data_IF_105783525339
#
_entry.id   IF_105783525339
#
_cell.length_a   1.000
_cell.length_b   1.000
_cell.length_c   1.000
_cell.angle_alpha   90.00
_cell.angle_beta   90.00
_cell.angle_gamma   90.00
#
_symmetry.space_group_name_H-M   'P 1'
#
loop_
_entity.id
_entity.type
_entity.pdbx_description
1 polymer ?
#
# COMPACT_ATOMS: atom_id res chain seq x y z
N UNK A 1 -1.51 -1.69 -9.28
CA UNK A 1 -0.16 -1.08 -9.35
C UNK A 1 0.38 -0.24 -8.42
N UNK A 2 1.36 -0.85 -7.18
CA UNK A 2 2.12 -0.04 -6.15
C UNK A 2 2.66 1.17 -6.19
N UNK A 3 2.99 1.91 -7.65
CA UNK A 3 3.64 3.07 -7.81
C UNK A 3 2.13 3.98 -7.86
N UNK A 4 2.42 5.02 -7.04
CA UNK A 4 0.75 6.04 -7.12
C UNK A 4 1.14 7.78 -7.52
N UNK A 5 2.65 7.48 -7.96
CA UNK A 5 3.63 9.11 -8.02
C UNK A 5 4.45 8.84 -8.64
N UNK A 6 5.09 9.37 -10.01
CA UNK A 6 6.33 9.82 -10.15
C UNK A 6 6.52 11.12 -10.79
N UNK A 7 7.74 11.62 -9.60
CA UNK A 7 7.82 12.79 -9.61
C UNK A 7 9.62 12.98 -10.32
N UNK A 8 9.15 13.65 -11.57
CA UNK A 8 10.34 13.71 -12.53
C UNK A 8 11.63 14.09 -12.61
N UNK A 9 11.00 15.43 -11.94
CA UNK A 9 12.03 16.81 -10.95
C UNK A 9 11.39 16.87 -9.71
N UNK A 10 11.94 16.66 -8.35
CA UNK A 10 13.79 16.16 -8.30
C UNK A 10 13.84 14.78 -8.70
N UNK A 11 13.28 14.26 -9.39
CA UNK A 11 13.35 12.52 -9.06
C UNK A 11 13.14 11.52 -7.95
N UNK A 12 11.86 11.43 -7.90
CA UNK A 12 11.06 9.79 -6.86
C UNK A 12 10.01 9.37 -7.65
N UNK A 13 9.56 8.01 -7.02
CA UNK A 13 8.56 7.55 -6.72
C UNK A 13 7.90 7.64 -5.58
N UNK A 14 6.19 7.30 -5.74
CA UNK A 14 5.77 7.10 -4.16
C UNK A 14 4.98 5.98 -4.35
N UNK A 15 5.09 4.87 -3.45
CA UNK A 15 4.02 4.16 -3.04
C UNK A 15 3.72 4.05 -1.59
N UNK A 16 2.06 3.51 -1.44
CA UNK A 16 1.73 2.78 -0.40
C UNK A 16 1.10 1.71 0.01
N UNK A 17 1.66 1.60 1.65
CA UNK A 17 1.75 0.21 1.79
C UNK A 17 1.10 0.31 3.06
N UNK A 18 0.91 -1.05 3.48
CA UNK A 18 1.09 -1.13 5.58
C UNK A 18 2.36 -1.19 6.17
N UNK A 19 2.50 -0.02 7.12
CA UNK A 19 3.89 0.33 7.84
C UNK A 19 4.41 -1.02 8.54
N UNK A 20 3.36 -2.08 9.05
CA UNK A 20 3.51 -3.39 9.63
C UNK A 20 3.86 -4.38 8.85
N UNK A 21 3.52 -4.72 7.98
CA UNK A 21 3.50 -5.16 6.74
C UNK A 21 5.39 -5.54 6.81
N UNK A 22 5.18 -6.85 6.32
CA UNK A 22 6.81 -7.32 6.20
C UNK A 22 7.49 -6.58 5.35
N UNK A 23 7.22 -5.83 4.15
CA UNK A 23 8.18 -5.22 3.52
C UNK A 23 8.20 -3.67 4.19
N UNK A 24 7.46 -3.33 5.42
CA UNK A 24 7.31 -1.97 5.92
C UNK A 24 8.11 -2.05 7.12
N UNK A 25 8.43 -2.97 7.91
CA UNK A 25 9.64 -3.44 8.62
C UNK A 25 10.74 -3.46 8.22
N UNK A 26 10.57 -4.46 7.18
CA UNK A 26 12.26 -4.33 6.30
C UNK A 26 13.03 -3.06 5.60
N UNK A 27 12.18 -1.84 5.04
CA UNK A 27 12.10 -0.76 4.95
C UNK A 27 12.58 -0.03 6.08
N UNK A 28 11.89 -0.15 7.40
CA UNK A 28 12.07 0.78 8.84
C UNK A 28 13.24 0.10 9.02
N UNK A 29 13.72 -0.76 9.21
CA UNK A 29 15.03 -1.35 9.26
C UNK A 29 15.94 -1.48 8.09
N UNK A 30 15.86 -1.48 6.78
CA UNK A 30 17.43 -1.11 5.83
C UNK A 30 16.51 -0.12 4.84
N UNK A 31 16.17 1.37 4.94
CA UNK A 31 15.92 2.10 4.13
C UNK A 31 15.96 2.49 2.94
N UNK A 32 16.43 1.05 1.71
CA UNK A 32 16.94 0.61 0.38
C UNK A 32 15.83 -0.19 -0.31
N UNK A 33 15.26 0.42 -1.80
CA UNK A 33 14.72 -0.56 -2.46
C UNK A 33 15.07 -0.51 -3.89
N UNK A 34 14.69 -0.85 -4.62
CA UNK A 34 14.24 -1.12 -6.14
C UNK A 34 13.48 -1.77 -6.18
N UNK A 35 12.99 -0.82 -7.47
CA UNK A 35 11.77 -1.17 -8.18
C UNK A 35 11.66 -1.28 -9.54
N UNK A 36 10.95 -2.26 -10.05
CA UNK A 36 11.13 -2.38 -11.46
C UNK A 36 9.57 -2.09 -12.26
N UNK A 37 10.09 -1.34 -13.23
CA UNK A 37 8.47 -1.32 -14.55
C UNK A 37 8.89 -1.86 -15.93
N UNK A 38 7.82 -3.22 -16.37
CA UNK A 38 8.18 -3.93 -16.68
C UNK A 38 7.01 -3.70 -17.58
N UNK A 39 6.87 -3.21 -19.27
CA UNK A 39 6.24 -3.31 -20.19
C UNK A 39 6.14 -4.07 -21.20
N UNK A 40 5.51 -5.17 -21.16
CA UNK A 40 5.66 -6.20 -22.18
C UNK A 40 5.77 -6.18 -23.52
N UNK A 41 4.55 -5.35 -24.04
CA UNK A 41 4.19 -4.90 -25.41
C UNK A 41 5.02 -4.32 -25.33
N UNK A 42 6.03 -3.49 -25.00
CA UNK A 42 7.08 -2.18 -25.56
C UNK A 42 8.45 -3.01 -25.67
N UNK A 43 8.37 -4.44 -25.29
CA UNK A 43 9.29 -4.78 -24.67
C UNK A 43 10.55 -3.91 -23.93
N UNK A 44 9.97 -3.16 -22.76
CA UNK A 44 10.82 -2.21 -21.98
C UNK A 44 10.81 -2.48 -20.79
N UNK A 45 11.70 -2.33 -20.21
CA UNK A 45 11.97 -2.12 -18.81
C UNK A 45 12.31 -0.76 -18.02
N UNK A 46 12.02 -0.15 -17.12
CA UNK A 46 13.16 0.75 -16.38
C UNK A 46 13.12 0.19 -14.44
N UNK A 47 14.10 0.39 -14.62
CA UNK A 47 14.88 -0.17 -12.73
C UNK A 47 15.26 1.27 -12.27
N UNK A 48 14.24 1.39 -11.09
CA UNK A 48 15.22 2.69 -9.99
C UNK A 48 15.43 1.60 -8.80
N UNK A 49 16.81 2.46 -8.23
CA UNK A 49 17.11 1.83 -7.25
C UNK A 49 17.71 3.35 -6.01
N UNK A 50 17.02 3.14 -5.01
CA UNK A 50 17.94 4.27 -4.05
C UNK A 50 17.49 4.54 -2.27
N UNK A 51 17.60 5.43 -1.62
CA UNK A 51 17.16 5.45 -0.25
C UNK A 51 15.35 5.62 -0.63
N UNK A 52 14.91 5.05 0.67
CA UNK A 52 13.36 5.02 0.58
C UNK A 52 13.16 6.24 2.01
N UNK A 53 12.28 7.04 1.68
CA UNK A 53 11.93 7.93 2.59
C UNK A 53 10.95 7.85 3.45
N UNK A 54 10.03 7.89 4.28
CA UNK A 54 8.61 7.90 4.97
C UNK A 54 8.21 9.04 4.51
N UNK A 55 6.85 8.87 3.86
CA UNK A 55 6.15 9.90 3.61
C UNK A 55 5.78 10.85 4.61
N UNK A 56 5.13 11.89 4.86
CA UNK A 56 4.83 12.90 5.89
C UNK A 56 3.29 12.45 6.20
N UNK A 57 3.10 12.27 7.46
CA UNK A 57 1.76 11.49 7.75
C UNK A 57 0.52 12.59 7.35
N UNK A 58 0.56 13.81 7.13
CA UNK A 58 -0.27 14.25 6.39
C UNK A 58 -0.33 14.25 5.16
N UNK A 59 0.56 13.41 4.10
CA UNK A 59 0.20 12.92 2.42
C UNK A 59 -0.27 11.48 2.40
N UNK A 60 0.01 11.17 3.77
CA UNK A 60 -0.38 9.61 3.29
C UNK A 60 -1.59 9.27 4.16
N UNK A 61 -2.19 10.46 4.87
CA UNK A 61 -4.00 10.20 5.50
C UNK A 61 -4.27 11.04 3.92
N UNK A 62 -3.94 12.42 3.60
CA UNK A 62 -4.15 12.76 2.30
C UNK A 62 -4.82 11.47 0.97
N UNK A 63 -4.00 11.24 0.77
CA UNK A 63 -3.88 9.95 0.11
C UNK A 63 -4.62 8.75 0.25
N UNK A 64 -4.83 8.60 1.91
CA UNK A 64 -5.76 7.18 2.15
C UNK A 64 -6.80 7.94 2.28
N UNK A 65 -7.31 8.90 2.16
CA UNK A 65 -8.42 10.01 2.33
C UNK A 65 -9.28 9.59 0.90
N UNK A 66 -8.29 9.74 -0.23
CA UNK A 66 -9.34 9.84 -1.68
C UNK A 66 -9.55 8.75 -2.03
N UNK A 67 -8.88 8.02 -1.40
CA UNK A 67 -9.51 6.19 -2.14
C UNK A 67 -10.65 6.02 -1.78
N UNK A 68 -11.36 4.99 -2.67
CA UNK A 68 -12.46 4.58 -2.82
C UNK A 68 -12.39 3.81 -1.08
N UNK A 69 -13.95 3.96 -0.96
CA UNK A 69 -14.18 3.69 0.48
C UNK A 69 -14.35 2.33 0.95
N UNK A 70 -14.18 1.41 -0.81
CA UNK A 70 -14.10 -0.81 -0.19
C UNK A 70 -12.44 -0.53 -0.21
N UNK A 71 -11.73 0.07 -0.89
CA UNK A 71 -10.35 0.23 -0.60
C UNK A 71 -9.62 0.73 0.86
N UNK A 72 -10.38 1.58 1.24
CA UNK A 72 -9.98 1.91 2.69
C UNK A 72 -10.31 1.00 4.04
N UNK A 73 -11.57 0.41 3.79
CA UNK A 73 -12.54 -0.60 4.60
C UNK A 73 -11.66 -1.81 4.56
N UNK A 74 -10.80 -2.48 3.43
CA UNK A 74 -9.83 -3.70 3.20
C UNK A 74 -8.55 -3.29 3.75
N UNK A 75 -8.28 -2.37 3.60
CA UNK A 75 -7.15 -1.49 4.62
C UNK A 75 -6.94 -1.41 5.83
N UNK A 76 -8.46 -1.15 6.85
CA UNK A 76 -8.22 -1.20 7.93
C UNK A 76 -8.43 -2.87 8.33
N UNK A 77 -9.51 -3.65 7.64
CA UNK A 77 -9.72 -4.85 7.78
C UNK A 77 -8.48 -5.99 7.92
N UNK A 78 -7.47 -5.59 7.11
CA UNK A 78 -6.53 -6.62 6.73
C UNK A 78 -5.50 -6.35 7.68
N UNK A 79 -4.92 -7.50 8.44
CA UNK A 79 -3.74 -7.34 8.95
C UNK A 79 -2.58 -7.42 8.21
N UNK A 80 -2.26 -6.65 7.06
CA UNK A 80 -1.22 -7.13 5.67
C UNK A 80 -0.04 -7.57 6.20
N UNK A 81 0.25 -8.97 5.84
CA UNK A 81 1.30 -9.70 5.77
C UNK A 81 1.30 -10.82 7.05
N UNK A 82 0.58 -10.96 7.87
CA UNK A 82 0.18 -11.24 8.95
C UNK A 82 -0.56 -12.74 8.75
N UNK A 83 -0.58 -14.25 9.01
CA UNK A 83 -1.08 -15.29 9.31
C UNK A 83 -2.28 -14.53 9.60
N UNK A 84 -3.30 -15.66 8.83
CA UNK A 84 -4.90 -15.43 8.93
C UNK A 84 -5.54 -16.83 9.00
N UNK A 85 -6.27 -17.30 9.81
CA UNK A 85 -6.68 -18.83 10.66
C UNK A 85 -7.83 -19.11 8.91
N UNK A 86 -8.26 -18.39 8.41
CA UNK A 86 -9.08 -19.11 7.28
C UNK A 86 -9.65 -17.73 6.18
N UNK A 87 -9.72 -17.69 4.97
CA UNK A 87 -10.79 -17.14 4.87
C UNK A 87 -12.18 -16.41 5.12
N UNK A 88 -12.71 -17.12 5.38
CA UNK A 88 -13.91 -16.91 6.20
C UNK A 88 -13.44 -15.67 7.66
N UNK A 89 -12.25 -15.60 8.19
CA UNK A 89 -11.88 -15.03 9.02
C UNK A 89 -11.50 -13.70 8.59
N UNK A 90 -11.18 -13.50 7.07
CA UNK A 90 -10.77 -12.22 6.22
C UNK A 90 -12.05 -11.56 5.65
N UNK A 91 -12.99 -12.43 5.68
CA UNK A 91 -14.87 -11.79 5.60
C UNK A 91 -15.11 -11.23 6.47
N UNK A 92 -15.20 -11.85 7.63
CA UNK A 92 -15.62 -11.17 8.84
C UNK A 92 -14.98 -10.46 9.61
N UNK A 93 -13.36 -10.10 9.44
CA UNK A 93 -12.77 -8.91 9.71
C UNK A 93 -13.25 -7.64 8.92
N UNK A 94 -13.57 -7.87 7.55
CA UNK A 94 -13.72 -7.20 6.58
C UNK A 94 -14.95 -6.64 7.15
N UNK A 95 -16.25 -7.66 7.81
CA UNK A 95 -18.05 -7.06 7.93
C UNK A 95 -18.11 -6.48 9.13
N UNK A 96 -17.26 -7.03 10.27
CA UNK A 96 -16.70 -5.93 11.36
C UNK A 96 -16.63 -4.70 11.13
N UNK A 97 -15.09 -4.29 10.38
CA UNK A 97 -14.88 -3.17 9.88
C UNK A 97 -15.71 -2.02 9.24
N UNK A 98 -16.57 -2.81 8.44
CA UNK A 98 -17.97 -2.18 7.70
C UNK A 98 -18.78 -1.47 8.84
N UNK A 99 -19.51 -2.28 9.72
CA UNK A 99 -20.38 -2.19 10.88
C UNK A 99 -19.54 -1.20 11.39
N UNK A 100 -17.90 -0.49 11.82
CA UNK A 100 -17.73 -0.32 12.65
C UNK A 100 -17.72 1.46 12.28
N UNK A 101 -17.62 0.89 10.75
CA UNK A 101 -17.70 2.76 10.04
C UNK A 101 -18.77 2.97 9.42
N UNK A 102 -19.79 1.94 9.95
CA UNK A 102 -21.41 2.43 9.27
C UNK A 102 -21.03 2.56 7.41
N UNK A 103 -20.01 1.44 6.61
CA UNK A 103 -20.12 1.08 5.60
C UNK A 103 -21.25 0.28 5.32
N UNK A 104 -21.21 0.24 3.89
CA UNK A 104 -21.96 -1.06 3.66
C UNK A 104 -21.17 -2.29 2.93
N UNK A 105 -21.74 -3.43 3.02
CA UNK A 105 -20.70 -4.55 3.24
C UNK A 105 -20.29 -4.43 1.44
N UNK A 106 -19.24 -4.95 0.45
CA UNK A 106 -18.99 -4.73 -0.74
C UNK A 106 -19.24 -6.35 -1.02
#
# INVERSE_FOLDING_TARGET
MLCKKLAVDPGYIVFYTNYRSRKGRELAANPRAGAVFHWDGMRRQARIEGPVLKSPPAESDAYFASRPWQSRLGAWASRQSEPTESRAALEQALASTAQRFAAPLP
#
